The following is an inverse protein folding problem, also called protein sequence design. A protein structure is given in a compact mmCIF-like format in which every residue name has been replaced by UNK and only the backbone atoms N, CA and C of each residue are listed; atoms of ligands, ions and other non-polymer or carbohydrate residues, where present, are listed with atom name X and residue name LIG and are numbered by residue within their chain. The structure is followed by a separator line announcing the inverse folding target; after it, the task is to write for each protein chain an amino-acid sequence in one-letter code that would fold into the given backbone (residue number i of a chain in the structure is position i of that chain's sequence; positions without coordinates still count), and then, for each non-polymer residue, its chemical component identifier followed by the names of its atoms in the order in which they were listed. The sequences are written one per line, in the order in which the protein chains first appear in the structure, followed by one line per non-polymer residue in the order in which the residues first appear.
data_IF_831708911667
#
_entry.id   IF_831708911667
#
_cell.length_a   1.000
_cell.length_b   1.000
_cell.length_c   1.000
_cell.angle_alpha   90.00
_cell.angle_beta   90.00
_cell.angle_gamma   90.00
#
_symmetry.space_group_name_H-M   'P 1'
#
loop_
_entity.id
_entity.type
_entity.pdbx_description
1 polymer ?
#
# COMPACT_ATOMS: atom_id res chain seq x y z
N UNK A 1 14.86 -9.39 21.78
CA UNK A 1 14.09 -9.46 20.23
C UNK A 1 13.78 -10.65 19.77
N UNK A 2 13.80 -11.98 21.02
CA UNK A 2 12.69 -12.91 20.78
C UNK A 2 11.18 -12.35 21.20
N UNK A 3 11.26 -11.42 21.82
CA UNK A 3 9.70 -10.78 22.71
C UNK A 3 9.43 -10.38 21.69
N UNK A 4 9.62 -9.57 20.75
CA UNK A 4 9.00 -9.20 19.98
C UNK A 4 8.00 -9.62 18.49
N UNK A 5 9.12 -10.75 18.24
CA UNK A 5 8.68 -11.70 17.66
C UNK A 5 7.60 -12.47 18.15
N UNK A 6 7.47 -12.54 19.48
CA UNK A 6 6.33 -13.43 20.17
C UNK A 6 4.83 -12.02 20.25
N UNK A 7 5.15 -10.84 19.87
CA UNK A 7 4.00 -10.45 20.18
C UNK A 7 2.87 -10.26 18.90
N UNK A 8 1.75 -10.27 19.69
CA UNK A 8 0.18 -10.29 19.09
C UNK A 8 0.22 -9.29 18.22
N UNK A 9 0.95 -8.07 17.88
CA UNK A 9 0.81 -7.08 17.16
C UNK A 9 1.99 -7.88 16.04
N UNK A 10 3.22 -8.14 16.53
CA UNK A 10 3.87 -8.00 15.13
C UNK A 10 3.51 -9.12 14.43
N UNK A 11 2.83 -10.72 15.12
CA UNK A 11 2.17 -11.75 14.68
C UNK A 11 1.08 -11.26 13.69
N UNK A 12 0.09 -10.67 13.83
CA UNK A 12 -1.07 -10.22 13.47
C UNK A 12 -0.51 -8.89 11.53
N UNK A 13 0.19 -8.44 12.21
CA UNK A 13 1.17 -7.92 11.63
C UNK A 13 1.15 -8.29 10.15
N UNK A 14 2.56 -9.21 10.57
CA UNK A 14 2.93 -10.39 9.61
C UNK A 14 2.20 -10.97 8.70
N UNK A 15 1.09 -11.42 9.70
CA UNK A 15 -0.47 -12.42 8.60
C UNK A 15 -0.55 -11.32 7.95
N UNK A 16 -1.04 -10.18 7.79
CA UNK A 16 -1.73 -9.46 7.63
C UNK A 16 -1.31 -9.01 6.33
N UNK A 17 0.47 -8.69 6.24
CA UNK A 17 1.50 -8.37 5.44
C UNK A 17 1.26 -9.51 5.06
N UNK A 18 1.57 -10.64 5.25
CA UNK A 18 1.67 -12.06 3.94
C UNK A 18 0.88 -11.91 3.23
N UNK A 19 -0.31 -12.05 3.48
CA UNK A 19 -1.85 -12.10 3.11
C UNK A 19 -2.10 -10.91 1.73
N UNK A 20 -1.32 -9.66 2.58
CA UNK A 20 -1.26 -8.53 0.97
C UNK A 20 -0.64 -8.76 -0.13
N UNK A 21 0.55 -9.50 0.39
CA UNK A 21 1.88 -9.21 -0.54
C UNK A 21 1.03 -10.60 -1.18
N UNK A 22 0.92 -11.92 -0.99
CA UNK A 22 0.25 -13.07 -1.81
C UNK A 22 -1.21 -11.99 -2.77
N UNK A 23 -2.37 -11.33 -2.54
CA UNK A 23 -2.91 -10.73 -2.65
C UNK A 23 -2.03 -9.88 -3.97
N UNK A 24 -1.48 -8.88 -4.10
CA UNK A 24 -0.79 -8.22 -4.53
C UNK A 24 -0.36 -8.79 -6.21
N UNK A 25 0.24 -9.98 -5.65
CA UNK A 25 1.09 -11.12 -6.12
C UNK A 25 0.21 -11.70 -7.73
N UNK A 26 -1.22 -12.28 -6.66
CA UNK A 26 -2.15 -13.18 -7.53
C UNK A 26 -3.05 -12.58 -8.25
N UNK A 27 -2.87 -10.78 -8.05
CA UNK A 27 -3.97 -9.96 -8.40
C UNK A 27 -3.47 -9.30 -9.32
N UNK A 28 -2.11 -9.04 -9.71
CA UNK A 28 -1.75 -8.65 -10.87
C UNK A 28 -2.31 -8.36 -12.19
N UNK A 29 -3.09 -7.16 -12.48
CA UNK A 29 -3.86 -7.50 -13.90
C UNK A 29 -2.03 -7.76 -15.30
N UNK A 30 -2.91 -8.51 -15.77
CA UNK A 30 -2.58 -9.47 -17.01
C UNK A 30 -1.60 -9.02 -18.13
N UNK A 31 -2.81 -7.72 -17.85
CA UNK A 31 -2.55 -6.60 -18.80
C UNK A 31 -1.76 -5.01 -18.54
N UNK A 32 -0.25 -5.56 -19.22
CA UNK A 32 0.04 -4.00 -18.93
C UNK A 32 -0.93 -2.68 -18.22
N UNK A 33 -0.97 -2.42 -17.28
CA UNK A 33 -1.66 -0.77 -16.98
C UNK A 33 -0.77 -0.13 -18.03
N UNK A 34 -2.16 0.26 -19.12
CA UNK A 34 -1.40 1.35 -19.66
C UNK A 34 -1.17 2.85 -19.41
N UNK A 35 -0.31 3.34 -18.99
CA UNK A 35 -0.18 4.30 -17.98
C UNK A 35 -0.25 5.45 -19.03
N UNK A 36 -0.80 5.72 -19.80
CA UNK A 36 -1.70 6.26 -20.88
C UNK A 36 -2.15 8.09 -20.08
N UNK A 37 -2.10 7.91 -18.56
CA UNK A 37 -2.64 9.25 -17.92
C UNK A 37 -1.46 9.51 -17.07
N UNK A 38 -0.19 10.26 -16.67
CA UNK A 38 0.37 10.31 -15.93
C UNK A 38 -0.54 10.98 -14.35
N UNK A 39 -0.86 10.20 -13.32
CA UNK A 39 -1.62 10.46 -12.37
C UNK A 39 -0.96 11.66 -11.60
N UNK A 40 -1.63 12.65 -12.14
CA UNK A 40 -1.56 14.00 -11.36
C UNK A 40 -1.54 14.55 -9.78
N UNK A 41 -1.05 14.33 -9.24
CA UNK A 41 -1.69 14.33 -7.70
C UNK A 41 -1.99 15.83 -7.48
N UNK A 42 -3.91 15.97 -7.72
CA UNK A 42 -4.12 17.00 -6.99
C UNK A 42 -3.90 17.92 -5.40
N UNK A 43 -2.89 18.82 -5.78
CA UNK A 43 -2.77 19.46 -4.92
C UNK A 43 -4.14 20.64 -4.81
N UNK A 44 -4.67 20.34 -3.63
CA UNK A 44 -5.94 22.31 -3.22
C UNK A 44 -4.92 22.54 -2.96
N UNK A 45 -4.41 23.49 -3.43
CA UNK A 45 -4.17 25.20 -3.23
C UNK A 45 -5.14 25.73 -2.94
N UNK A 46 -5.15 25.73 -1.60
CA UNK A 46 -5.60 26.85 -0.52
C UNK A 46 -5.44 27.96 -0.64
N UNK A 47 -6.26 28.55 -1.54
CA UNK A 47 -6.01 30.14 -1.72
C UNK A 47 -6.21 30.84 -0.63
N UNK A 48 -4.56 31.16 0.14
CA UNK A 48 -5.06 32.20 1.60
C UNK A 48 -4.74 33.37 0.53
N UNK A 49 -5.83 33.75 0.30
CA UNK A 49 -6.09 35.56 -0.12
C UNK A 49 -6.29 36.31 1.09
N UNK A 50 -5.29 36.72 1.62
CA UNK A 50 -4.96 37.95 2.35
C UNK A 50 -4.00 38.53 1.48
#
# INVERSE_FOLDING_TARGET
MMAFLKSDLFLRFMGGFAIGAVGMFLLQPEEQPVLSSTAIAATSTHDAAL
#
